data_IF_648508483242
#
_entry.id   IF_648508483242
#
_cell.length_a   1.000
_cell.length_b   1.000
_cell.length_c   1.000
_cell.angle_alpha   90.00
_cell.angle_beta   90.00
_cell.angle_gamma   90.00
#
_symmetry.space_group_name_H-M   'P 1'
#
loop_
_entity.id
_entity.type
_entity.pdbx_description
1 polymer ?
#
# COMPACT_ATOMS: atom_id res chain seq x y z
N UNK A 1 12.14 28.64 8.95
CA UNK A 1 13.08 27.09 8.58
C UNK A 1 12.68 26.11 9.77
N UNK A 2 12.00 25.31 9.04
CA UNK A 2 11.63 23.83 9.89
C UNK A 2 12.63 23.00 9.40
N UNK A 3 13.68 22.31 10.33
CA UNK A 3 14.64 21.59 10.11
C UNK A 3 13.58 20.42 10.45
N UNK A 4 12.87 19.52 8.93
CA UNK A 4 12.47 18.57 9.30
C UNK A 4 13.89 17.37 9.69
N UNK A 5 13.24 16.47 10.64
CA UNK A 5 14.14 15.86 11.07
C UNK A 5 14.79 14.62 9.75
N UNK A 6 16.13 14.57 10.38
CA UNK A 6 16.65 13.12 10.09
C UNK A 6 16.29 11.71 10.92
N UNK A 7 15.90 11.05 9.83
CA UNK A 7 15.52 9.72 10.31
C UNK A 7 16.45 8.63 9.79
N UNK A 8 17.54 8.38 10.65
CA UNK A 8 18.63 6.94 10.41
C UNK A 8 18.33 6.13 11.13
N UNK A 9 17.56 5.16 10.69
CA UNK A 9 17.34 3.84 11.23
C UNK A 9 16.29 3.41 10.35
N UNK A 10 16.98 1.95 9.72
CA UNK A 10 16.28 1.76 8.27
C UNK A 10 14.99 1.62 8.10
N UNK A 11 14.57 2.70 7.78
CA UNK A 11 12.61 2.77 7.68
C UNK A 11 12.31 1.79 6.39
N UNK A 12 11.28 0.73 6.99
CA UNK A 12 10.84 -0.12 5.99
C UNK A 12 9.84 0.99 5.10
N UNK A 13 9.89 0.77 3.73
CA UNK A 13 9.30 1.89 3.42
C UNK A 13 7.91 1.86 3.24
N UNK A 14 6.53 3.13 3.27
CA UNK A 14 5.90 2.88 3.50
C UNK A 14 5.05 2.05 2.86
N UNK A 15 4.36 1.14 3.49
CA UNK A 15 3.30 0.27 2.95
C UNK A 15 2.45 1.20 1.85
N UNK A 16 1.70 2.53 1.37
CA UNK A 16 1.56 2.14 0.10
C UNK A 16 2.45 2.57 -1.13
N UNK A 17 3.92 2.40 -0.87
CA UNK A 17 5.14 2.60 -1.31
C UNK A 17 4.93 1.03 -1.95
N UNK A 18 4.88 -0.44 -0.99
CA UNK A 18 5.06 -1.40 -0.91
C UNK A 18 3.86 -1.89 -1.74
N UNK A 19 2.71 -1.50 -1.36
CA UNK A 19 1.73 -2.28 -2.54
C UNK A 19 1.61 -1.37 -4.08
N UNK A 20 1.68 -0.64 -4.36
CA UNK A 20 1.88 0.25 -5.60
C UNK A 20 3.66 -0.26 -6.10
N UNK A 21 4.66 -0.94 -5.26
CA UNK A 21 5.75 -1.31 -5.72
C UNK A 21 5.34 -3.07 -6.62
N UNK A 22 4.58 -4.05 -5.71
CA UNK A 22 3.95 -5.07 -5.70
C UNK A 22 3.02 -5.07 -6.89
N UNK A 23 1.69 -4.30 -6.79
CA UNK A 23 0.81 -4.02 -8.03
C UNK A 23 2.13 -3.73 -9.37
N UNK A 24 2.85 -2.38 -9.71
CA UNK A 24 3.74 -2.53 -10.98
C UNK A 24 4.40 -3.57 -11.23
N UNK A 25 5.15 -4.53 -10.26
CA UNK A 25 5.93 -6.01 -10.73
C UNK A 25 5.06 -6.86 -11.50
N UNK A 26 3.49 -6.88 -11.18
CA UNK A 26 3.11 -7.86 -11.83
C UNK A 26 2.02 -7.10 -12.91
N UNK A 27 2.51 -5.70 -13.53
CA UNK A 27 2.55 -5.09 -14.65
C UNK A 27 0.90 -4.40 -14.79
N UNK A 28 0.25 -4.68 -13.40
CA UNK A 28 -1.03 -4.15 -12.81
C UNK A 28 -1.28 -2.59 -12.97
N UNK A 29 -2.45 -2.13 -13.78
CA UNK A 29 -3.09 -1.35 -13.24
C UNK A 29 -3.76 -0.73 -11.75
N UNK A 30 -3.97 0.32 -11.56
CA UNK A 30 -4.98 0.41 -10.09
C UNK A 30 -6.37 -0.06 -10.97
N UNK A 31 -6.84 -0.02 -11.47
CA UNK A 31 -8.11 -0.99 -11.88
C UNK A 31 -7.61 -2.33 -11.78
N UNK A 32 -6.75 -2.70 -12.19
CA UNK A 32 -6.99 -4.59 -12.46
C UNK A 32 -6.28 -4.54 -11.03
N UNK A 33 -5.72 -4.34 -9.87
CA UNK A 33 -5.65 -4.29 -8.58
C UNK A 33 -6.97 -4.36 -7.91
N UNK A 34 -7.81 -3.35 -8.12
CA UNK A 34 -9.35 -3.10 -7.71
C UNK A 34 -9.62 -4.10 -7.75
N UNK A 35 -9.59 -4.71 -9.21
CA UNK A 35 -10.38 -5.94 -9.55
C UNK A 35 -10.38 -6.77 -8.89
N UNK A 36 -8.59 -7.06 -8.64
CA UNK A 36 -8.69 -8.46 -8.20
C UNK A 36 -8.72 -8.39 -6.55
N UNK A 37 -8.57 -7.45 -6.17
CA UNK A 37 -9.08 -6.95 -4.52
C UNK A 37 -10.05 -6.92 -4.17
N UNK A 38 -11.10 -6.89 -5.18
CA UNK A 38 -12.97 -7.00 -5.27
C UNK A 38 -12.88 -5.50 -4.35
N UNK A 39 -12.41 -4.45 -4.91
CA UNK A 39 -12.16 -3.09 -3.98
C UNK A 39 -12.72 -2.13 -5.41
N UNK A 40 -13.54 -0.62 -4.94
CA UNK A 40 -13.44 0.27 -5.86
C UNK A 40 -11.90 0.83 -6.36
N UNK A 41 -11.36 1.58 -7.55
CA UNK A 41 -9.94 1.97 -7.91
C UNK A 41 -9.86 3.23 -7.06
N UNK A 42 -10.92 4.18 -6.63
CA UNK A 42 -10.18 5.42 -6.00
C UNK A 42 -9.95 5.00 -4.67
N UNK A 43 -10.36 3.72 -3.68
CA UNK A 43 -9.78 2.42 -2.86
C UNK A 43 -8.40 2.59 -3.35
N UNK A 44 -7.73 1.85 -4.27
CA UNK A 44 -6.57 1.44 -4.24
C UNK A 44 -5.70 3.00 -4.80
N UNK A 45 -6.03 4.17 -5.37
CA UNK A 45 -5.47 5.53 -4.87
C UNK A 45 -5.23 5.94 -3.98
N UNK A 46 -6.62 6.09 -3.15
CA UNK A 46 -6.52 6.45 -1.56
C UNK A 46 -4.90 6.03 -0.82
N UNK A 47 -5.11 4.05 -1.07
CA UNK A 47 -3.83 3.59 -0.09
C UNK A 47 -2.74 3.62 -1.02
N UNK A 48 -2.28 3.84 -2.06
CA UNK A 48 -0.71 4.12 -2.68
C UNK A 48 -0.51 5.85 -2.40
N UNK A 49 -1.20 6.38 -2.44
CA UNK A 49 -1.54 7.86 -1.86
C UNK A 49 -1.18 7.91 -0.37
N UNK A 50 -1.17 7.03 0.56
CA UNK A 50 -1.02 6.72 2.14
C UNK A 50 -2.05 7.04 2.80
N UNK A 51 -3.46 6.89 1.95
CA UNK A 51 -4.39 7.74 2.58
C UNK A 51 -5.06 6.62 3.33
N UNK A 52 -5.83 7.02 4.70
CA UNK A 52 -6.68 5.46 5.76
C UNK A 52 -7.51 4.73 4.66
N UNK A 53 -7.56 3.70 5.16
CA UNK A 53 -8.19 2.73 4.41
C UNK A 53 -8.76 1.74 5.64
N UNK A 54 -9.94 0.87 5.30
CA UNK A 54 -10.13 0.25 6.65
C UNK A 54 -9.39 -0.89 6.65
N UNK A 55 -8.88 -1.80 7.65
CA UNK A 55 -8.01 -2.59 7.82
C UNK A 55 -8.17 -4.14 7.09
N UNK A 56 -10.01 -4.33 6.84
CA UNK A 56 -10.37 -4.88 5.96
C UNK A 56 -10.29 -4.78 4.43
N UNK A 57 -10.05 -3.77 3.85
CA UNK A 57 -9.51 -3.14 2.82
C UNK A 57 -8.29 -3.27 2.75
N UNK A 58 -6.94 -2.98 3.54
CA UNK A 58 -5.81 -3.28 3.14
C UNK A 58 -5.48 -4.87 3.24
N UNK A 59 -6.12 -5.52 4.13
CA UNK A 59 -5.80 -6.79 3.52
C UNK A 59 -6.12 -7.76 2.34
N UNK A 60 -7.49 -7.24 1.61
CA UNK A 60 -7.79 -7.86 0.56
C UNK A 60 -7.05 -7.40 -0.52
N UNK A 61 -6.35 -6.36 -0.48
CA UNK A 61 -5.62 -5.51 -1.41
C UNK A 61 -4.22 -6.45 -1.10
N UNK A 62 -3.30 -6.45 0.24
CA UNK A 62 -2.30 -7.39 0.24
C UNK A 62 -2.47 -8.81 -0.24
N UNK A 63 -3.84 -9.42 0.45
CA UNK A 63 -3.88 -11.11 -0.08
C UNK A 63 -4.06 -11.09 -1.97
N UNK A 64 -4.69 -10.24 -2.26
CA UNK A 64 -4.62 -9.64 -4.19
C UNK A 64 -3.05 -10.20 -4.41
N UNK A 65 -2.58 -8.92 -3.80
CA UNK A 65 -1.00 -9.14 -3.91
C UNK A 65 0.18 -10.17 -3.84
N UNK A 66 -0.58 -11.31 -3.06
CA UNK A 66 0.17 -12.11 -2.02
C UNK A 66 0.89 -11.61 -1.24
N UNK A 67 0.94 -10.40 -0.60
CA UNK A 67 1.56 -9.73 0.55
C UNK A 67 1.07 -10.23 1.71
N UNK A 68 2.37 -10.44 2.91
CA UNK A 68 1.76 -10.49 4.13
C UNK A 68 1.86 -9.52 5.18
N UNK A 69 1.18 -9.20 5.69
CA UNK A 69 1.30 -7.95 6.89
C UNK A 69 2.10 -8.54 7.97
N UNK A 70 3.11 -7.58 8.93
CA UNK A 70 3.30 -8.10 10.33
C UNK A 70 2.92 -6.88 10.69
N UNK A 71 2.73 -6.93 12.22
CA UNK A 71 2.96 -5.99 13.36
C UNK A 71 3.98 -5.81 13.76
N UNK A 72 4.48 -4.53 14.20
CA UNK A 72 5.63 -4.82 14.86
C UNK A 72 5.23 -4.11 16.25
N UNK A 73 5.21 -4.86 17.45
CA UNK A 73 5.72 -3.68 18.75
C UNK A 73 6.32 -2.63 18.81
#
# INVERSE_FOLDING_TARGET
>A
MSVSTVDTGGRAAPLSRKVREARKARGWSQTELATHAGVSRLTVTRLEAGKSVSSSTLLKVADSLGLRLALHE
#
